data_IF_270701530839
#
_entry.id   IF_270701530839
#
_cell.length_a   1.000
_cell.length_b   1.000
_cell.length_c   1.000
_cell.angle_alpha   90.00
_cell.angle_beta   90.00
_cell.angle_gamma   90.00
#
_symmetry.space_group_name_H-M   'P 1'
#
loop_
_entity.id
_entity.type
_entity.pdbx_description
1 polymer ?
#
# COMPACT_ATOMS: atom_id res chain seq x y z
N UNK A 1 2.14 4.14 -4.19
CA UNK A 1 1.67 5.10 -4.48
C UNK A 1 -0.06 4.80 -4.07
N UNK A 2 -0.33 5.98 -3.05
CA UNK A 2 -1.07 5.85 -2.18
C UNK A 2 -2.62 6.59 -2.66
N UNK A 3 -2.28 7.31 -3.76
CA UNK A 3 -2.99 7.62 -4.49
C UNK A 3 -2.85 8.05 -6.32
N UNK A 4 -3.81 7.88 -7.44
CA UNK A 4 -4.01 7.12 -8.59
C UNK A 4 -3.48 8.81 -9.38
N UNK A 5 -2.98 8.38 -10.69
CA UNK A 5 -2.45 10.00 -11.66
C UNK A 5 -4.13 10.23 -12.27
N UNK A 6 -4.70 9.84 -12.66
CA UNK A 6 -6.38 9.93 -12.18
C UNK A 6 -7.56 10.71 -11.56
N UNK A 7 -6.50 10.44 -10.26
CA UNK A 7 -7.65 11.50 -9.10
C UNK A 7 -7.26 12.60 -9.22
N UNK A 8 -5.63 12.60 -9.40
CA UNK A 8 -4.89 14.06 -9.45
C UNK A 8 -4.96 14.91 -10.92
N UNK A 9 -5.46 14.15 -12.15
CA UNK A 9 -5.84 15.01 -13.04
C UNK A 9 -7.32 15.51 -12.90
N UNK A 10 -8.20 14.99 -12.32
CA UNK A 10 -9.30 15.30 -11.83
C UNK A 10 -9.58 16.28 -11.22
N UNK A 11 -8.88 16.00 -9.97
CA UNK A 11 -8.41 17.46 -8.92
C UNK A 11 -8.10 18.57 -9.39
N UNK A 12 -7.24 18.65 -10.55
CA UNK A 12 -6.37 19.98 -11.41
C UNK A 12 -7.14 20.25 -12.30
N UNK A 13 -8.33 19.49 -12.87
CA UNK A 13 -9.16 19.89 -14.47
C UNK A 13 -8.32 19.71 -15.71
N UNK A 14 -7.37 18.44 -15.62
CA UNK A 14 -6.51 18.31 -16.78
C UNK A 14 -6.94 17.10 -17.60
N UNK A 15 -6.79 16.86 -18.71
CA UNK A 15 -6.85 15.61 -19.47
C UNK A 15 -6.15 14.73 -19.30
N UNK A 16 -6.33 13.26 -19.39
CA UNK A 16 -5.53 12.30 -19.75
C UNK A 16 -4.28 12.49 -20.16
N UNK A 17 -2.95 11.43 -20.49
CA UNK A 17 -2.38 12.18 -21.14
C UNK A 17 -1.31 13.55 -20.70
N UNK A 18 -1.93 14.62 -20.21
CA UNK A 18 -1.29 15.90 -19.42
C UNK A 18 -0.77 15.72 -18.49
N UNK A 19 0.86 15.82 -18.69
CA UNK A 19 1.83 16.22 -17.61
C UNK A 19 2.03 14.52 -16.79
N UNK A 20 1.85 13.93 -17.47
CA UNK A 20 2.06 12.68 -16.27
C UNK A 20 3.41 12.15 -16.06
N UNK A 21 4.29 12.80 -16.40
CA UNK A 21 5.57 12.42 -15.36
C UNK A 21 5.93 13.27 -14.72
N UNK A 22 5.15 14.53 -14.56
CA UNK A 22 5.45 15.43 -13.18
C UNK A 22 4.48 15.45 -12.68
N UNK A 23 3.04 14.77 -12.87
CA UNK A 23 2.04 14.39 -11.54
C UNK A 23 2.47 13.53 -11.20
N UNK A 24 2.74 12.65 -11.49
CA UNK A 24 3.42 10.77 -11.11
C UNK A 24 4.55 11.16 -10.35
N UNK A 25 5.37 12.27 -10.24
CA UNK A 25 6.73 12.81 -9.62
C UNK A 25 5.99 13.38 -8.40
N UNK A 26 5.48 14.07 -8.51
CA UNK A 26 4.35 14.93 -7.30
C UNK A 26 3.54 14.16 -6.55
N UNK A 27 2.71 12.83 -7.12
CA UNK A 27 2.00 12.21 -6.19
C UNK A 27 3.21 11.37 -5.18
N UNK A 28 4.12 10.94 -5.94
CA UNK A 28 5.34 10.01 -4.85
C UNK A 28 6.49 10.68 -4.27
N UNK A 29 6.17 12.19 -4.02
CA UNK A 29 6.87 13.05 -3.75
C UNK A 29 5.92 13.23 -2.27
N UNK A 30 4.67 13.91 -2.62
CA UNK A 30 3.30 13.94 -1.35
C UNK A 30 3.74 13.08 -0.57
N UNK A 31 3.40 11.74 -1.18
CA UNK A 31 3.31 10.58 -0.60
C UNK A 31 4.43 10.22 0.41
N UNK A 32 5.58 10.24 0.00
CA UNK A 32 6.48 10.35 0.50
C UNK A 32 7.26 11.05 1.67
N UNK A 33 6.83 12.60 1.83
CA UNK A 33 6.79 13.31 2.46
C UNK A 33 6.16 12.87 3.67
N UNK A 34 4.51 12.72 3.29
CA UNK A 34 3.18 12.37 4.28
C UNK A 34 4.01 11.25 4.86
N UNK A 35 4.27 9.90 4.44
CA UNK A 35 4.68 9.01 5.19
C UNK A 35 5.66 9.22 6.40
N UNK A 36 7.07 10.43 5.96
CA UNK A 36 8.01 10.84 6.59
C UNK A 36 7.72 11.47 7.88
N UNK A 37 6.79 12.27 7.51
CA UNK A 37 5.76 12.83 8.66
C UNK A 37 4.78 12.59 9.43
N UNK A 38 4.38 11.45 9.43
CA UNK A 38 3.12 10.64 9.61
C UNK A 38 4.41 9.68 10.73
N UNK A 39 5.22 9.32 10.26
CA UNK A 39 5.85 8.27 10.49
C UNK A 39 5.44 7.10 10.56
N UNK A 40 4.53 7.00 9.81
CA UNK A 40 4.27 5.31 9.53
C UNK A 40 3.93 4.85 7.95
N UNK A 41 3.84 4.08 7.32
CA UNK A 41 3.65 3.22 6.04
C UNK A 41 2.39 3.20 5.60
N UNK A 42 1.60 3.81 4.66
CA UNK A 42 -0.19 3.37 4.02
C UNK A 42 0.02 2.71 2.67
N UNK A 43 1.40 2.10 2.38
CA UNK A 43 0.72 0.58 1.79
C UNK A 43 1.58 -0.42 2.40
N UNK A 44 0.92 -1.78 2.23
CA UNK A 44 1.11 -2.91 2.63
C UNK A 44 2.50 -3.06 2.74
N UNK A 45 3.57 -3.93 3.01
CA UNK A 45 5.13 -4.62 3.30
C UNK A 45 4.53 -5.91 3.67
N UNK A 46 4.85 -6.77 3.25
CA UNK A 46 5.67 -8.32 3.28
C UNK A 46 7.21 -7.94 3.98
N UNK A 47 7.46 -7.72 5.70
CA UNK A 47 8.90 -7.92 5.98
C UNK A 47 8.68 -8.76 7.37
N UNK A 48 10.11 -9.14 7.73
CA UNK A 48 10.16 -9.52 8.82
C UNK A 48 11.16 -8.63 9.58
N UNK A 49 10.06 -7.88 10.94
CA UNK A 49 11.32 -7.04 11.75
C UNK A 49 11.68 -7.55 13.32
N UNK A 50 12.61 -7.50 13.29
CA UNK A 50 13.07 -7.54 14.81
C UNK A 50 13.32 -6.97 15.56
N UNK A 51 12.37 -7.41 17.24
CA UNK A 51 11.99 -6.21 17.95
C UNK A 51 13.11 -6.49 19.35
N UNK A 52 13.44 -5.62 20.15
CA UNK A 52 13.61 -5.65 21.37
C UNK A 52 12.90 -6.11 22.76
N UNK A 53 12.51 -7.02 23.30
CA UNK A 53 11.78 -7.06 24.41
C UNK A 53 11.45 -6.22 25.54
N UNK A 54 10.61 -5.05 25.64
CA UNK A 54 11.15 -4.40 27.06
C UNK A 54 10.15 -4.56 28.68
N UNK A 55 9.20 -5.48 27.99
CA UNK A 55 8.06 -5.89 28.85
C UNK A 55 7.64 -7.43 28.94
N UNK A 56 7.87 -8.01 29.99
CA UNK A 56 7.79 -9.95 29.63
C UNK A 56 6.22 -9.90 29.04
N UNK A 57 5.41 -9.52 29.11
CA UNK A 57 4.52 -9.77 28.37
C UNK A 57 3.62 -8.59 27.33
N UNK A 58 3.97 -7.73 26.56
CA UNK A 58 3.48 -6.67 26.02
C UNK A 58 5.14 -6.64 25.21
N UNK A 59 4.46 -6.92 23.78
CA UNK A 59 5.59 -6.32 22.90
C UNK A 59 5.32 -5.48 22.49
N UNK A 60 5.66 -3.44 22.32
CA UNK A 60 5.46 -2.51 21.66
C UNK A 60 6.12 -2.56 20.27
N UNK A 61 5.23 -2.99 19.21
CA UNK A 61 5.79 -2.67 18.03
C UNK A 61 6.31 -1.47 16.96
N UNK A 62 7.79 -1.89 16.27
CA UNK A 62 8.51 -0.70 15.89
C UNK A 62 7.36 0.27 14.65
N UNK A 63 6.60 -0.61 14.58
CA UNK A 63 5.61 -0.06 13.08
C UNK A 63 4.20 -0.82 13.09
N UNK A 64 3.27 -0.10 11.95
CA UNK A 64 1.75 -0.42 12.16
C UNK A 64 1.82 -2.26 11.73
N UNK A 65 1.56 -2.97 12.17
CA UNK A 65 1.17 -4.13 12.05
C UNK A 65 -0.27 -5.03 11.26
N UNK A 66 -0.48 -4.73 10.42
CA UNK A 66 -1.91 -5.41 9.53
C UNK A 66 -2.06 -6.69 9.47
N UNK A 67 -1.33 -7.63 9.47
CA UNK A 67 -1.54 -8.75 9.54
C UNK A 67 -0.09 -9.66 9.79
N UNK A 68 -0.52 -10.81 10.74
CA UNK A 68 0.95 -11.17 11.59
C UNK A 68 1.04 -12.80 10.81
N UNK A 69 1.81 -13.13 10.54
CA UNK A 69 2.07 -14.65 9.87
C UNK A 69 2.80 -15.54 10.91
N UNK A 70 4.28 -14.90 11.24
CA UNK A 70 4.63 -15.79 12.52
C UNK A 70 5.32 -14.77 13.42
N UNK A 71 5.53 -14.83 15.08
CA UNK A 71 6.44 -14.85 15.64
C UNK A 71 7.12 -15.77 16.11
N UNK A 72 8.59 -14.98 16.06
CA UNK A 72 9.69 -16.14 16.49
C UNK A 72 10.80 -15.52 17.42
N UNK A 73 11.46 -16.25 18.00
CA UNK A 73 12.66 -15.99 19.00
C UNK A 73 13.70 -17.38 19.26
N UNK A 74 14.78 -17.25 20.02
CA UNK A 74 15.76 -18.40 19.96
C UNK A 74 14.99 -19.57 20.29
N UNK A 75 13.92 -19.44 20.97
CA UNK A 75 13.33 -20.96 21.77
C UNK A 75 12.03 -21.44 20.38
N UNK A 76 11.83 -20.60 19.78
CA UNK A 76 10.81 -21.56 18.64
C UNK A 76 9.62 -19.94 18.32
N UNK A 77 8.42 -21.22 18.17
CA UNK A 77 7.32 -19.67 17.64
C UNK A 77 6.37 -19.59 19.10
N UNK A 78 6.24 -18.45 19.32
CA UNK A 78 5.72 -17.55 20.18
C UNK A 78 3.83 -17.87 20.00
N UNK A 79 3.14 -17.86 21.10
CA UNK A 79 1.89 -17.53 20.61
C UNK A 79 1.16 -16.21 21.18
N UNK A 80 0.81 -15.35 20.77
CA UNK A 80 0.35 -13.67 20.97
C UNK A 80 -0.95 -13.38 20.64
N UNK A 81 -1.79 -12.43 21.04
CA UNK A 81 -2.76 -11.76 20.34
C UNK A 81 -2.34 -10.43 20.32
N UNK A 82 -3.10 -10.05 18.89
CA UNK A 82 -2.80 -8.44 18.50
C UNK A 82 -3.65 -7.71 19.10
N UNK A 83 -2.95 -6.81 20.09
CA UNK A 83 -3.78 -5.37 20.14
C UNK A 83 -3.45 -4.12 18.81
N UNK A 84 -4.70 -3.53 18.98
CA UNK A 84 -5.98 -3.86 19.62
C UNK A 84 -6.91 -4.83 19.04
N UNK A 85 -7.77 -5.76 19.92
CA UNK A 85 -8.36 -6.78 19.91
C UNK A 85 -9.45 -6.77 18.62
N UNK A 86 -9.20 -6.86 16.78
CA UNK A 86 -10.51 -7.19 16.69
C UNK A 86 -10.30 -6.07 15.08
N UNK A 87 -8.99 -5.42 15.66
CA UNK A 87 -8.92 -4.11 14.59
C UNK A 87 -7.25 -3.84 14.20
N UNK A 88 -7.45 -3.25 12.78
CA UNK A 88 -6.13 -3.17 12.55
C UNK A 88 -5.52 -1.86 12.11
N UNK A 89 -3.91 -1.26 12.25
CA UNK A 89 -3.53 -2.17 12.61
C UNK A 89 -3.19 -2.07 14.46
N UNK A 90 -2.62 -3.39 14.29
CA UNK A 90 -2.08 -3.56 16.07
C UNK A 90 -0.91 -2.99 16.17
N UNK A 91 -1.16 -2.27 17.49
CA UNK A 91 0.68 -1.84 17.94
C UNK A 91 1.47 -2.21 19.09
N UNK A 92 0.40 -3.52 19.22
CA UNK A 92 0.70 -4.58 20.70
C UNK A 92 1.12 -5.55 20.23
N UNK A 93 1.90 -6.50 20.48
CA UNK A 93 1.48 -8.16 21.03
C UNK A 93 1.26 -8.19 22.15
N UNK A 94 0.60 -9.02 22.48
CA UNK A 94 0.10 -9.83 24.22
C UNK A 94 1.01 -11.22 24.07
N UNK A 95 1.84 -11.39 24.43
CA UNK A 95 2.23 -13.15 25.30
C UNK A 95 1.34 -13.93 25.76
N UNK A 96 1.24 -14.80 25.83
CA UNK A 96 -0.11 -15.26 26.44
C UNK A 96 1.09 -16.06 27.83
N UNK A 97 2.17 -17.03 27.43
CA UNK A 97 3.10 -17.42 28.55
C UNK A 97 4.32 -16.00 28.69
N UNK A 98 4.08 -15.04 28.43
CA UNK A 98 5.27 -14.22 28.34
C UNK A 98 6.58 -14.64 27.20
N UNK A 99 7.25 -13.10 26.73
CA UNK A 99 8.48 -13.27 26.34
C UNK A 99 9.75 -13.97 26.91
N UNK A 100 9.93 -15.02 26.25
CA UNK A 100 11.47 -15.51 27.35
C UNK A 100 12.71 -15.07 26.94
N UNK A 101 13.47 -14.55 25.88
CA UNK A 101 14.48 -13.85 24.88
C UNK A 101 14.17 -12.75 25.26
N UNK A 102 15.66 -12.11 24.89
CA UNK A 102 15.58 -10.71 24.07
C UNK A 102 15.28 -9.81 23.26
N UNK A 103 15.01 -10.75 22.09
CA UNK A 103 14.39 -10.03 21.24
C UNK A 103 13.60 -11.23 20.29
N UNK A 104 12.87 -10.60 19.52
CA UNK A 104 11.79 -11.61 18.40
C UNK A 104 11.57 -10.85 16.96
N UNK A 105 11.71 -12.53 16.16
CA UNK A 105 11.36 -11.85 14.78
C UNK A 105 10.14 -12.21 14.41
N UNK A 106 9.84 -10.59 13.91
CA UNK A 106 7.45 -10.73 13.30
C UNK A 106 7.56 -10.47 12.14
N UNK A 107 7.05 -11.46 11.60
CA UNK A 107 6.86 -11.80 9.83
C UNK A 107 5.60 -11.32 10.37
N UNK A 108 4.90 -10.48 8.72
CA UNK A 108 3.94 -10.60 8.43
C UNK A 108 3.39 -9.51 7.69
N UNK A 109 2.76 -8.84 7.32
CA UNK A 109 2.51 -7.49 6.55
C UNK A 109 2.32 -6.29 7.68
N UNK A 110 3.27 -5.23 7.85
CA UNK A 110 2.83 -3.97 7.61
C UNK A 110 2.73 -2.97 7.11
N UNK A 111 1.99 -1.73 8.03
CA UNK A 111 2.04 -0.70 7.19
C UNK A 111 0.42 -0.32 8.36
N UNK A 112 -0.12 0.77 7.73
CA UNK A 112 -1.06 1.34 8.14
C UNK A 112 -2.61 1.34 6.90
N UNK A 113 -3.73 0.56 7.58
CA UNK A 113 -5.03 1.11 6.72
C UNK A 113 -6.59 0.93 8.15
N UNK A 114 -6.80 1.45 7.93
CA UNK A 114 -8.13 1.89 9.24
C UNK A 114 -9.34 0.97 8.82
N UNK A 115 -9.28 0.07 7.63
CA UNK A 115 -10.18 -1.11 7.16
C UNK A 115 -9.75 -1.78 6.94
N UNK A 116 -8.85 -2.66 6.96
CA UNK A 116 -7.71 -3.53 6.36
C UNK A 116 -8.07 -4.72 5.84
N UNK A 117 -9.49 -5.05 6.56
CA UNK A 117 -10.29 -6.52 5.47
C UNK A 117 -11.11 -6.05 4.35
N UNK A 118 -11.22 -4.33 4.34
CA UNK A 118 -11.74 -4.31 3.16
C UNK A 118 -10.46 -3.64 1.74
N UNK A 119 -9.24 -3.93 2.42
CA UNK A 119 -8.28 -3.17 1.85
C UNK A 119 -8.05 -3.18 -0.02
N UNK A 120 -8.39 -4.28 -0.17
CA UNK A 120 -8.18 -5.35 -1.21
C UNK A 120 -9.74 -5.22 -2.32
N UNK A 121 -10.11 -4.66 -3.33
CA UNK A 121 -11.03 -4.74 -3.69
C UNK A 121 -10.81 -5.61 -5.29
N UNK A 122 -11.93 -6.36 -5.48
CA UNK A 122 -12.03 -6.88 -6.50
C UNK A 122 -11.68 -6.22 -8.03
N UNK A 123 -10.99 -6.40 -8.54
CA UNK A 123 -11.20 -6.04 -10.18
C UNK A 123 -12.34 -6.35 -10.86
N UNK A 124 -12.90 -7.61 -10.96
CA UNK A 124 -13.61 -8.11 -12.06
C UNK A 124 -13.02 -8.66 -12.71
N UNK A 125 -11.69 -8.84 -12.65
CA UNK A 125 -10.65 -8.93 -13.85
C UNK A 125 -9.96 -10.55 -13.65
N UNK A 126 -9.22 -10.89 -14.32
CA UNK A 126 -8.81 -12.62 -14.35
C UNK A 126 -7.10 -12.34 -14.94
N UNK A 127 -5.99 -12.82 -14.69
CA UNK A 127 -4.96 -13.42 -15.63
C UNK A 127 -5.40 -14.11 -16.97
N UNK A 128 -5.31 -13.49 -18.44
CA UNK A 128 -5.89 -14.06 -19.57
C UNK A 128 -4.75 -14.61 -20.07
N UNK A 129 -3.45 -15.18 -19.92
CA UNK A 129 -2.58 -16.14 -19.85
C UNK A 129 -2.52 -17.32 -19.68
N UNK A 130 -2.45 -18.52 -20.19
CA UNK A 130 -2.35 -20.14 -19.44
C UNK A 130 -1.39 -19.69 -18.61
N UNK A 131 -0.19 -19.28 -18.34
CA UNK A 131 0.82 -19.37 -17.82
C UNK A 131 1.02 -17.81 -17.69
N UNK A 132 1.45 -16.81 -16.66
CA UNK A 132 1.82 -15.68 -16.09
C UNK A 132 3.06 -16.19 -15.56
N UNK A 133 4.39 -16.00 -16.31
CA UNK A 133 6.00 -16.49 -16.03
C UNK A 133 6.36 -15.68 -14.52
N UNK A 134 7.14 -15.80 -13.56
CA UNK A 134 7.75 -14.66 -12.24
C UNK A 134 8.78 -13.78 -13.21
N UNK A 135 8.93 -13.56 -14.70
CA UNK A 135 9.42 -12.28 -14.91
C UNK A 135 8.69 -11.36 -16.03
N UNK A 136 7.51 -12.25 -16.52
CA UNK A 136 6.57 -11.20 -17.05
C UNK A 136 6.41 -9.90 -16.77
N UNK A 137 6.08 -9.07 -17.19
CA UNK A 137 6.01 -7.54 -16.91
C UNK A 137 4.99 -7.33 -17.63
N UNK A 138 4.34 -7.75 -18.66
CA UNK A 138 3.59 -7.32 -19.24
C UNK A 138 2.44 -8.52 -19.13
N UNK A 139 0.78 -8.26 -18.27
CA UNK A 139 -0.41 -9.32 -18.16
C UNK A 139 -1.50 -8.98 -18.94
N UNK A 140 -1.88 -9.77 -20.12
CA UNK A 140 -2.88 -9.35 -20.53
C UNK A 140 -4.06 -9.74 -19.49
N UNK A 141 -5.11 -8.99 -19.62
CA UNK A 141 -6.21 -9.05 -18.69
C UNK A 141 -7.70 -8.87 -19.49
N UNK A 142 -8.83 -8.81 -18.96
CA UNK A 142 -9.96 -8.99 -20.12
C UNK A 142 -10.11 -7.56 -20.63
N UNK A 143 -10.39 -6.64 -19.72
CA UNK A 143 -10.85 -5.18 -20.04
C UNK A 143 -10.27 -4.03 -18.94
N UNK A 144 -9.17 -3.67 -19.21
CA UNK A 144 -8.69 -2.44 -18.83
C UNK A 144 -9.43 -1.50 -17.89
N UNK A 145 -10.37 -0.69 -18.86
CA UNK A 145 -11.15 0.49 -18.91
C UNK A 145 -12.46 0.54 -18.04
N UNK A 146 -12.48 -1.25 -18.18
CA UNK A 146 -14.00 -2.02 -17.42
C UNK A 146 -14.25 -1.28 -15.99
N UNK A 147 -15.13 -1.30 -15.15
CA UNK A 147 -15.78 -1.12 -14.15
C UNK A 147 -15.50 -2.32 -12.71
N UNK A 148 -14.86 -1.76 -11.91
CA UNK A 148 -14.75 -3.21 -10.13
C UNK A 148 -15.94 -3.32 -9.90
N UNK A 149 -15.59 -4.05 -8.61
CA UNK A 149 -16.60 -4.80 -8.00
C UNK A 149 -17.55 -3.49 -7.16
N UNK A 150 -17.35 -2.63 -7.12
CA UNK A 150 -17.66 -0.74 -6.79
C UNK A 150 -18.61 -0.04 -8.14
N UNK A 151 -18.05 -0.81 -9.13
CA UNK A 151 -18.40 0.00 -10.37
C UNK A 151 -17.65 1.43 -10.64
N UNK A 152 -16.40 1.46 -10.04
CA UNK A 152 -15.33 2.44 -10.12
C UNK A 152 -14.76 2.23 -11.66
N UNK A 153 -14.72 3.23 -12.43
CA UNK A 153 -13.78 2.74 -13.63
C UNK A 153 -12.84 4.32 -13.97
N UNK A 154 -11.96 3.95 -14.92
CA UNK A 154 -11.28 2.63 -15.37
C UNK A 154 -11.36 1.85 -14.04
N UNK A 155 -10.48 0.57 -13.63
CA UNK A 155 -10.52 0.10 -12.50
C UNK A 155 -8.73 -0.36 -12.56
N UNK A 156 -8.25 -0.43 -13.42
CA UNK A 156 -6.59 -0.11 -13.46
C UNK A 156 -6.36 1.16 -13.62
N UNK A 157 -5.57 1.52 -12.88
CA UNK A 157 -4.70 2.84 -12.46
C UNK A 157 -3.43 2.93 -12.66
N UNK A 158 -2.52 3.53 -13.64
CA UNK A 158 -0.95 4.08 -13.41
C UNK A 158 -1.05 3.88 -12.00
N UNK A 159 0.30 3.56 -11.29
CA UNK A 159 0.38 4.06 -10.25
C UNK A 159 -0.08 3.11 -8.47
N UNK A 160 -1.53 2.74 -9.10
CA UNK A 160 -2.09 1.38 -8.28
C UNK A 160 -0.94 0.56 -7.79
N UNK A 161 -1.44 -0.20 -6.45
CA UNK A 161 -0.71 -1.24 -6.10
C UNK A 161 -2.23 -2.40 -6.43
N UNK A 162 -1.24 -3.43 -7.01
CA UNK A 162 -2.34 -4.52 -7.39
C UNK A 162 -1.91 -5.95 -6.87
N UNK A 163 -2.41 -6.88 -6.54
CA UNK A 163 -2.60 -8.08 -5.97
C UNK A 163 -3.11 -9.69 -6.99
N UNK A 164 -2.24 -10.70 -7.13
CA UNK A 164 -2.03 -11.74 -7.69
C UNK A 164 -2.06 -12.98 -6.77
N UNK A 165 -2.79 -13.75 -5.56
CA UNK A 165 -2.78 -14.68 -5.26
C UNK A 165 -1.42 -13.73 -4.33
N UNK A 166 -0.44 -14.39 -3.56
CA UNK A 166 -0.17 -13.46 -2.48
C UNK A 166 1.25 -12.60 -2.92
N UNK A 167 1.21 -11.97 -4.37
CA UNK A 167 2.56 -11.05 -4.75
C UNK A 167 1.61 -10.06 -4.90
N UNK A 168 2.46 -8.66 -4.81
CA UNK A 168 1.53 -7.71 -5.33
C UNK A 168 2.80 -7.19 -6.04
N UNK A 169 2.03 -6.35 -6.67
CA UNK A 169 2.84 -5.28 -7.72
C UNK A 169 2.25 -4.24 -8.31
N UNK A 170 3.11 -3.10 -8.92
CA UNK A 170 2.71 -2.11 -8.87
C UNK A 170 2.14 -1.91 -10.70
N UNK A 171 1.17 -1.31 -11.10
CA UNK A 171 0.82 -0.90 -12.28
C UNK A 171 1.95 0.42 -13.02
N UNK A 172 2.61 0.33 -13.59
CA UNK A 172 3.34 1.32 -14.46
C UNK A 172 2.73 1.67 -15.75
N UNK A 173 1.81 1.25 -16.39
CA UNK A 173 1.16 1.66 -17.84
C UNK A 173 -0.36 0.62 -17.99
N UNK A 174 -0.89 0.95 -18.74
CA UNK A 174 -2.07 0.36 -18.93
C UNK A 174 -2.11 0.89 -20.46
N UNK A 175 -2.78 -0.46 -20.80
CA UNK A 175 -2.75 -0.50 -22.88
C UNK A 175 -4.03 -0.65 -22.86
N UNK A 176 -4.98 0.65 -23.50
CA UNK A 176 -6.47 -0.60 -23.40
C UNK A 176 -6.87 -1.34 -24.99
N UNK A 177 -5.75 -0.65 -25.97
CA UNK A 177 -5.71 -1.02 -27.15
C UNK A 177 -5.55 -2.53 -27.26
N UNK A 178 -4.73 -3.43 -26.37
CA UNK A 178 -4.43 -4.70 -26.10
C UNK A 178 -5.18 -5.20 -25.20
N UNK A 179 -5.53 -4.66 -23.94
CA UNK A 179 -5.78 -5.38 -22.67
C UNK A 179 -4.77 -5.89 -21.96
N UNK A 180 -3.99 -4.28 -21.68
CA UNK A 180 -2.69 -5.26 -21.15
C UNK A 180 -2.28 -4.26 -20.24
N UNK A 181 -1.67 -4.47 -18.95
CA UNK A 181 -1.20 -3.83 -17.93
C UNK A 181 0.51 -4.32 -17.95
N UNK A 182 1.12 -2.99 -17.77
CA UNK A 182 2.32 -2.93 -17.73
C UNK A 182 2.66 -2.68 -16.01
N UNK A 183 3.08 -3.69 -15.82
CA UNK A 183 3.75 -4.20 -14.14
C UNK A 183 5.24 -4.18 -14.12
N UNK A 184 5.66 -3.49 -12.39
CA UNK A 184 6.41 -4.01 -11.72
C UNK A 184 5.95 -5.13 -10.44
N UNK A 185 6.72 -6.04 -10.54
CA UNK A 185 6.70 -7.72 -10.08
C UNK A 185 7.22 -7.54 -8.60
N UNK A 186 6.78 -8.21 -7.81
CA UNK A 186 7.50 -8.74 -6.35
C UNK A 186 7.60 -7.42 -5.93
N UNK A 187 6.67 -6.34 -5.26
CA UNK A 187 6.86 -5.21 -4.77
C UNK A 187 6.96 -5.41 -3.25
N UNK A 188 7.24 -4.23 -2.15
CA UNK A 188 6.74 -3.99 -0.80
C UNK A 188 7.09 -5.65 -0.34
N UNK A 189 8.10 -6.21 -0.63
CA UNK A 189 8.86 -7.35 -0.09
C UNK A 189 8.07 -8.44 -0.55
N UNK A 190 7.12 -8.64 -1.59
CA UNK A 190 7.08 -9.85 -2.42
C UNK A 190 7.42 -10.66 -3.33
N UNK A 191 7.74 -11.64 -3.78
CA UNK A 191 8.72 -12.22 -4.77
C UNK A 191 7.99 -12.54 -5.85
N UNK A 192 8.48 -12.28 -7.18
CA UNK A 192 7.52 -12.64 -8.45
C UNK A 192 7.36 -14.05 -8.25
N UNK A 193 6.28 -14.60 -8.69
CA UNK A 193 5.79 -15.86 -8.90
C UNK A 193 4.82 -16.15 -9.99
N UNK A 194 4.71 -17.65 -10.60
CA UNK A 194 4.00 -18.21 -11.64
C UNK A 194 3.01 -18.06 -11.62
N UNK A 195 1.68 -17.14 -11.81
CA UNK A 195 0.53 -17.06 -11.74
C UNK A 195 -0.53 -18.17 -13.33
N UNK A 196 -1.67 -18.81 -13.11
CA UNK A 196 -1.88 -20.00 -14.03
C UNK A 196 -3.44 -18.45 -14.55
N UNK A 197 -3.85 -19.10 -15.57
CA UNK A 197 -4.95 -18.35 -16.39
C UNK A 197 -6.35 -18.33 -15.11
N UNK A 198 -7.20 -17.64 -15.16
CA UNK A 198 -8.28 -17.04 -14.10
C UNK A 198 -8.02 -16.75 -13.09
N UNK A 199 -6.51 -16.47 -13.01
CA UNK A 199 -6.12 -16.13 -10.97
C UNK A 199 -7.02 -14.56 -10.93
N UNK A 200 -7.70 -14.52 -9.93
CA UNK A 200 -8.14 -13.08 -9.80
C UNK A 200 -7.09 -11.89 -9.83
N UNK A 201 -7.39 -10.44 -9.82
CA UNK A 201 -6.88 -9.96 -9.74
C UNK A 201 -7.19 -8.75 -9.04
N UNK A 202 -6.42 -8.29 -7.66
CA UNK A 202 -7.38 -7.29 -6.29
C UNK A 202 -6.40 -5.66 -6.73
N UNK A 203 -6.85 -4.92 -6.53
CA UNK A 203 -6.57 -3.49 -6.67
C UNK A 203 -6.39 -2.94 -4.93
N UNK A 204 -5.26 -2.57 -4.46
CA UNK A 204 -5.56 -1.73 -3.36
C UNK A 204 -6.15 -0.60 -2.89
N UNK A 205 -7.06 0.10 -1.87
CA UNK A 205 -7.87 0.88 -1.70
C UNK A 205 -6.65 1.30 -0.20
N UNK A 206 -6.49 2.91 -0.96
CA UNK A 206 -5.68 2.94 0.08
C UNK A 206 -7.10 4.13 0.96
N UNK A 207 -6.12 4.27 2.37
CA UNK A 207 -7.43 4.89 3.14
C UNK A 207 -8.02 6.20 2.76
N UNK A 208 -9.32 6.51 2.44
CA UNK A 208 -9.90 7.27 1.90
C UNK A 208 -9.26 9.03 2.15
N UNK A 209 -9.13 9.29 3.79
CA UNK A 209 -8.68 10.20 4.26
C UNK A 209 -7.01 10.26 3.87
N UNK A 210 -6.04 9.17 3.19
CA UNK A 210 -4.79 9.20 3.44
C UNK A 210 -4.59 9.73 1.62
N UNK A 211 -5.39 8.91 0.75
CA UNK A 211 -5.32 9.38 -0.48
C UNK A 211 -6.00 10.50 -1.03
N UNK A 212 -7.09 11.14 -0.43
CA UNK A 212 -7.30 12.21 -0.14
C UNK A 212 -6.44 14.02 -0.32
N UNK A 213 -5.54 13.47 1.17
CA UNK A 213 -4.33 14.23 1.88
C UNK A 213 -3.29 14.44 0.36
N UNK A 214 -2.86 13.15 0.04
CA UNK A 214 -1.92 13.35 -0.87
C UNK A 214 -2.30 13.61 -2.16
N UNK A 215 -3.69 13.87 -2.65
CA UNK A 215 -3.56 14.27 -3.91
C UNK A 215 -3.79 15.87 -3.78
N UNK A 216 -4.12 16.16 -2.60
CA UNK A 216 -4.41 17.65 -2.47
C UNK A 216 -3.04 18.22 -2.13
N UNK A 217 -1.83 17.69 -1.72
CA UNK A 217 -0.22 18.03 -1.01
C UNK A 217 0.19 17.85 -2.79
N UNK A 218 -0.13 16.76 -3.38
CA UNK A 218 0.38 16.42 -4.69
C UNK A 218 0.15 17.82 -5.77
N UNK A 219 -1.24 18.52 -5.62
CA UNK A 219 -1.31 19.77 -6.35
C UNK A 219 -1.26 20.79 -6.03
N UNK A 220 -0.30 21.01 -4.79
CA UNK A 220 0.18 22.13 -4.00
C UNK A 220 1.49 22.00 -4.97
N UNK A 221 1.95 21.15 -4.53
CA UNK A 221 3.73 20.50 -5.17
C UNK A 221 3.40 21.09 -6.38
N UNK A 222 2.35 20.79 -7.31
CA UNK A 222 2.61 21.03 -8.65
C UNK A 222 2.31 22.24 -9.47
N UNK A 223 1.59 23.25 -8.76
CA UNK A 223 1.13 24.33 -8.53
C UNK A 223 2.53 25.64 -7.73
N UNK A 224 3.37 25.15 -7.00
CA UNK A 224 4.16 25.49 -6.57
C UNK A 224 6.01 25.21 -6.75
N UNK A 225 5.99 25.10 -7.30
CA UNK A 225 7.57 23.41 -7.74
C UNK A 225 8.73 23.73 -7.38
N UNK A 226 9.12 25.30 -6.67
CA UNK A 226 9.88 25.84 -5.89
C UNK A 226 9.73 25.56 -4.37
N UNK A 227 8.99 25.47 -3.66
CA UNK A 227 8.46 25.09 -2.36
C UNK A 227 8.33 23.77 -1.90
N UNK A 228 9.71 23.07 -2.32
CA UNK A 228 9.29 21.18 -2.14
C UNK A 228 9.99 21.43 -0.56
N UNK A 229 10.10 22.22 0.44
CA UNK A 229 10.40 22.75 1.81
C UNK A 229 9.47 22.52 2.63
N UNK A 230 10.01 22.25 3.69
CA UNK A 230 8.46 21.54 5.05
C UNK A 230 7.90 23.15 5.33
N UNK A 231 8.73 24.11 5.38
CA UNK A 231 8.18 25.61 5.77
C UNK A 231 6.98 26.39 4.86
N UNK A 232 6.76 25.72 3.92
CA UNK A 232 6.12 26.55 2.61
C UNK A 232 4.68 25.41 2.72
N UNK A 233 4.65 24.23 3.47
CA UNK A 233 3.41 23.46 3.44
C UNK A 233 2.32 23.97 4.41
N UNK A 234 1.19 24.28 3.55
CA UNK A 234 -0.47 24.72 3.69
C UNK A 234 -0.86 24.24 5.23
N UNK A 235 -0.98 25.01 6.09
CA UNK A 235 -1.11 24.75 7.80
C UNK A 235 -2.84 24.26 8.15
N UNK A 236 -3.13 23.78 6.76
CA UNK A 236 -4.19 22.96 7.01
C UNK A 236 -4.05 21.66 6.57
N UNK A 237 -3.12 21.49 5.49
CA UNK A 237 -2.49 19.73 5.56
C UNK A 237 -1.66 19.66 6.43
N UNK A 238 -1.10 20.71 6.93
CA UNK A 238 -0.27 19.65 8.58
C UNK A 238 -0.91 19.76 9.47
N UNK A 239 -2.16 20.11 9.41
CA UNK A 239 -3.68 19.48 10.57
C UNK A 239 -3.60 18.52 10.49
N UNK A 240 -4.54 17.85 9.30
CA UNK A 240 -4.90 16.35 8.85
C UNK A 240 -3.63 15.76 8.56
N UNK A 241 -2.56 15.95 8.76
CA UNK A 241 -1.50 14.81 8.90
C UNK A 241 -1.36 14.88 10.62
N UNK A 242 -1.18 15.81 11.03
CA UNK A 242 -1.00 15.53 12.53
C UNK A 242 -2.15 14.32 13.08
N UNK A 243 -3.40 14.47 12.75
CA UNK A 243 -4.04 13.11 13.34
C UNK A 243 -3.99 11.49 12.59
N UNK A 244 -2.95 11.89 11.65
CA UNK A 244 -2.16 10.46 11.06
C UNK A 244 -1.13 9.83 11.61
N UNK A 245 -0.49 10.65 12.79
CA UNK A 245 0.82 10.88 13.05
C UNK A 245 0.77 9.01 14.26
N UNK A 246 1.57 8.25 14.36
CA UNK A 246 1.92 7.22 14.50
C UNK A 246 2.62 7.38 16.51
N UNK A 247 1.35 7.26 17.23
CA UNK A 247 1.35 6.87 18.59
C UNK A 247 2.24 6.23 19.63
#
# INVERSE_FOLDING_TARGET
MIATLNQLQRRLNLATGVDEVRLLDTLRTAAAQIERLAGRHFEPRVHTLTHTITHPTQLILQDDLLELDSITDEHGAITVTCLPYGQTPSSILQATQGFMAKTVSISGIWGWHNAWESAWRDSLDTVQTALLSDVATNIPVDDVEGADALNEAPRFQIGQLIRIDAEYMRVLGVQPDYAILQVERGVNGTTATTHVVDTPIYTYQPPVEVASLVVRWAAWLYREPDQRTLTGIPAALMKELASLRRI
#
